data_IF_389441287453
#
_entry.id   IF_389441287453
#
_cell.length_a   1.000
_cell.length_b   1.000
_cell.length_c   1.000
_cell.angle_alpha   90.00
_cell.angle_beta   90.00
_cell.angle_gamma   90.00
#
_symmetry.space_group_name_H-M   'P 1'
#
loop_
_entity.id
_entity.type
_entity.pdbx_description
1 polymer ?
#
# COMPACT_ATOMS: atom_id res chain seq x y z
N UNK A 1 -45.82 38.44 3.20
CA UNK A 1 -44.52 39.57 2.86
C UNK A 1 -43.35 39.00 3.38
N UNK A 2 -42.90 37.94 2.79
CA UNK A 2 -41.72 37.51 3.49
C UNK A 2 -40.33 38.06 3.88
N UNK A 3 -39.97 37.69 5.37
CA UNK A 3 -38.70 38.51 5.20
C UNK A 3 -37.35 38.45 4.64
N UNK A 4 -36.76 39.40 3.83
CA UNK A 4 -35.61 39.76 3.51
C UNK A 4 -34.31 39.20 4.09
N UNK A 5 -33.67 38.21 3.56
CA UNK A 5 -32.52 38.12 4.29
C UNK A 5 -31.45 38.80 4.27
N UNK A 6 -31.18 39.01 4.82
CA UNK A 6 -30.37 40.34 5.38
C UNK A 6 -28.72 39.43 6.20
N UNK A 7 -28.13 38.70 4.89
CA UNK A 7 -27.12 37.85 5.17
C UNK A 7 -26.16 38.01 4.37
N UNK A 8 -26.51 39.92 3.73
CA UNK A 8 -24.86 40.61 3.41
C UNK A 8 -24.33 41.29 4.14
N UNK A 9 -22.89 40.62 4.63
CA UNK A 9 -22.10 40.92 5.09
C UNK A 9 -20.43 40.23 5.71
N UNK A 10 -20.07 40.16 4.16
CA UNK A 10 -18.76 39.58 4.29
C UNK A 10 -17.96 39.38 5.35
N UNK A 11 -17.82 38.35 6.13
CA UNK A 11 -17.14 37.88 7.81
C UNK A 11 -15.97 36.74 7.25
N UNK A 12 -15.84 36.26 6.10
CA UNK A 12 -14.87 35.13 5.70
C UNK A 12 -13.72 35.12 6.59
N UNK A 13 -13.09 36.05 7.53
CA UNK A 13 -12.35 36.12 8.21
C UNK A 13 -11.75 36.67 9.86
N UNK A 14 -13.39 37.43 9.65
CA UNK A 14 -12.85 37.84 11.21
C UNK A 14 -13.27 37.32 12.40
N UNK A 15 -13.31 36.15 12.33
CA UNK A 15 -13.37 35.55 13.38
C UNK A 15 -12.84 33.67 13.15
N UNK A 16 -11.71 33.04 14.04
CA UNK A 16 -10.70 32.12 13.63
C UNK A 16 -11.97 30.94 13.79
N UNK A 17 -13.29 31.08 13.85
CA UNK A 17 -14.01 29.91 13.93
C UNK A 17 -14.30 30.21 12.37
N UNK A 18 -14.69 31.83 12.14
CA UNK A 18 -14.91 31.49 10.53
C UNK A 18 -13.88 31.39 9.34
N UNK A 19 -13.41 31.46 9.77
CA UNK A 19 -11.94 31.67 9.25
C UNK A 19 -11.35 30.03 8.61
N UNK A 20 -11.61 29.17 9.73
CA UNK A 20 -11.63 27.52 9.68
C UNK A 20 -12.62 27.59 8.56
N UNK A 21 -13.80 27.84 9.30
CA UNK A 21 -15.06 27.39 8.00
C UNK A 21 -14.95 27.75 6.26
N UNK A 22 -14.21 28.91 5.92
CA UNK A 22 -14.02 29.43 4.95
C UNK A 22 -13.07 28.79 4.43
N UNK A 23 -11.67 28.17 4.89
CA UNK A 23 -10.69 27.75 4.64
C UNK A 23 -11.16 26.28 4.37
N UNK A 24 -12.04 25.75 4.68
CA UNK A 24 -12.81 24.07 4.78
C UNK A 24 -13.62 23.79 3.34
N UNK A 25 -14.37 25.35 3.07
CA UNK A 25 -14.93 25.38 1.89
C UNK A 25 -13.69 25.49 0.37
N UNK A 26 -12.71 26.25 0.90
CA UNK A 26 -11.96 26.56 0.04
C UNK A 26 -11.48 24.99 -0.53
N UNK A 27 -11.49 24.23 0.91
CA UNK A 27 -10.74 23.02 0.92
C UNK A 27 -11.71 22.23 -0.37
N UNK A 28 -13.12 22.01 -0.33
CA UNK A 28 -14.30 21.87 -1.18
C UNK A 28 -13.74 21.62 -2.30
N UNK A 29 -13.04 23.08 -2.66
CA UNK A 29 -13.23 23.62 -3.99
C UNK A 29 -13.88 24.56 -4.58
N UNK A 30 -14.74 24.93 -3.46
CA UNK A 30 -15.43 26.58 -3.41
C UNK A 30 -14.15 27.60 -3.27
N UNK A 31 -14.53 28.07 -4.68
CA UNK A 31 -13.44 29.34 -4.02
C UNK A 31 -14.20 30.56 -4.81
N UNK A 32 -14.57 31.61 -4.03
CA UNK A 32 -15.38 32.72 -4.98
C UNK A 32 -13.85 33.79 -4.89
N UNK A 33 -13.57 33.84 -5.77
CA UNK A 33 -12.51 34.79 -6.24
C UNK A 33 -12.97 36.67 -5.71
N UNK A 34 -13.96 36.26 -6.17
CA UNK A 34 -14.49 38.43 -5.65
C UNK A 34 -14.62 38.57 -4.21
N UNK A 35 -15.45 37.71 -3.70
CA UNK A 35 -15.44 37.74 -2.19
C UNK A 35 -14.69 37.11 -1.16
N UNK A 36 -13.27 36.82 -1.41
CA UNK A 36 -12.57 36.54 -0.77
C UNK A 36 -11.36 37.79 -1.15
N UNK A 37 -11.12 38.30 -2.24
CA UNK A 37 -9.81 38.99 -2.87
C UNK A 37 -10.14 40.27 -3.24
N UNK A 38 -11.98 40.91 -3.77
CA UNK A 38 -11.84 41.78 -4.49
C UNK A 38 -13.17 42.54 -3.51
N UNK A 39 -12.74 42.77 -2.20
CA UNK A 39 -13.82 43.82 -1.55
C UNK A 39 -14.01 45.11 -2.20
N UNK A 40 -15.09 44.70 -2.20
CA UNK A 40 -15.83 46.64 -2.86
C UNK A 40 -15.07 47.93 -2.77
N UNK A 41 -13.71 48.16 -2.71
CA UNK A 41 -12.72 49.26 -2.60
C UNK A 41 -11.52 49.22 -2.28
N UNK A 42 -11.47 48.21 -1.64
CA UNK A 42 -10.24 47.72 -1.07
C UNK A 42 -8.95 47.24 -1.62
N UNK A 43 -8.08 47.90 -2.03
CA UNK A 43 -6.91 46.73 -2.64
C UNK A 43 -6.25 45.94 -1.98
N UNK A 44 -5.84 44.37 -2.53
CA UNK A 44 -4.80 44.04 -1.67
C UNK A 44 -3.44 44.65 -1.40
N UNK A 45 -3.27 44.61 0.14
CA UNK A 45 -1.59 45.32 0.37
C UNK A 45 -0.57 44.57 -0.40
N UNK A 46 -0.92 43.69 -0.29
CA UNK A 46 0.49 42.49 -0.98
C UNK A 46 0.10 41.25 -1.44
N UNK A 47 -0.95 41.54 -2.96
CA UNK A 47 -1.54 40.50 -3.92
C UNK A 47 -0.68 39.34 -4.15
N UNK A 48 0.70 39.21 -4.18
CA UNK A 48 1.81 38.35 -4.57
C UNK A 48 1.95 37.36 -3.65
N UNK A 49 2.34 37.77 -2.56
CA UNK A 49 2.59 37.11 -1.29
C UNK A 49 1.07 35.98 -0.89
N UNK A 50 0.06 36.47 -0.95
CA UNK A 50 -1.37 36.24 -0.95
C UNK A 50 -1.52 35.27 -1.98
N UNK A 51 -1.16 35.30 -3.17
CA UNK A 51 -1.59 34.06 -4.29
C UNK A 51 -0.16 33.01 -3.98
N UNK A 52 0.73 33.60 -3.88
CA UNK A 52 1.58 32.32 -3.60
C UNK A 52 1.52 31.64 -2.38
N UNK A 53 1.11 32.22 -1.08
CA UNK A 53 0.57 31.56 -0.33
C UNK A 53 -0.70 30.41 -0.51
N UNK A 54 -1.74 31.03 -0.94
CA UNK A 54 -2.82 30.35 -1.21
C UNK A 54 -1.57 28.84 -1.90
N UNK A 55 -1.64 29.15 -3.50
CA UNK A 55 -0.90 28.32 -4.83
C UNK A 55 -0.58 27.31 -3.92
N UNK A 56 0.29 27.45 -2.81
CA UNK A 56 1.12 26.41 -1.81
C UNK A 56 0.77 25.84 -1.19
N UNK A 57 0.00 26.47 -0.05
CA UNK A 57 -1.65 25.99 0.80
C UNK A 57 -2.21 24.90 -0.27
N UNK A 58 -2.56 24.91 -1.07
CA UNK A 58 -3.26 24.53 -1.75
C UNK A 58 -2.87 23.00 -2.14
N UNK A 59 -1.92 22.95 -3.12
CA UNK A 59 -0.50 22.06 -3.29
C UNK A 59 -0.24 21.07 -2.06
N UNK A 60 -0.21 21.55 -1.06
CA UNK A 60 0.15 20.79 0.02
C UNK A 60 -1.03 20.20 1.01
N UNK A 61 -2.44 20.36 1.01
CA UNK A 61 -3.45 20.05 1.13
C UNK A 61 -4.14 18.77 0.06
N UNK A 62 -3.82 19.30 -1.31
CA UNK A 62 -4.17 17.91 -2.08
C UNK A 62 -2.97 17.25 -1.93
N UNK A 63 -1.85 17.43 -1.42
CA UNK A 63 -1.01 15.95 -1.40
C UNK A 63 -1.19 15.30 0.26
N UNK A 64 -1.55 16.11 1.16
CA UNK A 64 -1.89 15.32 2.31
C UNK A 64 -3.32 15.15 2.42
N UNK A 65 -4.46 14.78 1.99
CA UNK A 65 -5.53 14.60 1.35
C UNK A 65 -5.50 13.09 1.05
N UNK A 66 -4.87 13.06 -0.32
CA UNK A 66 -4.89 12.12 -1.01
C UNK A 66 -4.08 11.20 -0.66
N UNK A 67 -3.03 11.33 0.18
CA UNK A 67 -1.93 10.61 1.07
C UNK A 67 -3.05 9.56 2.28
N UNK A 68 -3.59 10.61 2.81
CA UNK A 68 -4.20 10.13 3.91
C UNK A 68 -5.65 9.66 3.24
N UNK A 69 -6.23 10.06 2.54
CA UNK A 69 -7.63 9.11 2.00
C UNK A 69 -7.53 7.93 1.12
N UNK A 70 -6.37 7.79 0.53
CA UNK A 70 -5.53 6.59 -0.24
C UNK A 70 -5.14 5.65 1.17
N UNK A 71 -4.17 6.05 1.75
CA UNK A 71 -3.91 5.77 3.36
C UNK A 71 -4.82 4.70 4.61
N UNK A 72 -6.07 5.62 4.73
CA UNK A 72 -6.71 4.87 5.19
C UNK A 72 -7.83 4.06 4.35
N UNK A 73 -8.09 4.45 3.44
CA UNK A 73 -8.86 3.60 2.20
C UNK A 73 -8.06 2.05 2.31
N UNK A 74 -6.95 2.26 1.71
CA UNK A 74 -6.16 1.09 1.27
C UNK A 74 -5.93 0.50 2.53
N UNK A 75 -5.59 0.44 4.04
CA UNK A 75 -5.75 -0.17 5.22
C UNK A 75 -6.92 -0.65 5.66
N UNK A 76 -7.82 0.01 5.43
CA UNK A 76 -9.50 -0.73 5.62
C UNK A 76 -9.48 -1.56 4.48
N UNK A 77 -9.61 -1.75 3.44
CA UNK A 77 -9.84 -2.68 2.33
C UNK A 77 -9.18 -3.62 2.24
N UNK A 78 -7.80 -3.76 2.68
CA UNK A 78 -6.82 -4.75 2.91
C UNK A 78 -7.33 -5.75 4.37
N UNK A 79 -7.57 -5.19 5.21
CA UNK A 79 -8.19 -5.84 6.45
C UNK A 79 -9.21 -6.82 5.93
N UNK A 80 -10.40 -6.02 5.40
CA UNK A 80 -11.34 -6.68 5.32
C UNK A 80 -11.38 -7.32 3.86
N UNK A 81 -10.51 -7.92 3.20
CA UNK A 81 -10.44 -8.43 1.62
C UNK A 81 -9.47 -9.50 2.18
N UNK A 82 -8.76 -9.73 3.17
CA UNK A 82 -8.23 -10.74 3.89
C UNK A 82 -9.47 -11.98 4.40
N UNK A 83 -9.77 -10.78 5.09
CA UNK A 83 -10.98 -11.77 6.03
C UNK A 83 -11.90 -12.58 4.75
N UNK A 84 -12.54 -11.27 3.86
CA UNK A 84 -13.60 -11.73 3.03
C UNK A 84 -13.13 -13.06 2.11
N UNK A 85 -11.67 -13.01 1.98
CA UNK A 85 -11.15 -14.34 0.86
C UNK A 85 -10.66 -15.13 1.61
N UNK A 86 -10.41 -15.58 2.66
CA UNK A 86 -10.85 -16.79 3.79
C UNK A 86 -11.82 -17.15 4.03
N UNK A 87 -12.96 -16.19 4.01
CA UNK A 87 -14.45 -16.62 4.16
C UNK A 87 -14.99 -17.35 2.71
N UNK A 88 -14.61 -16.28 1.68
CA UNK A 88 -14.62 -17.01 0.66
C UNK A 88 -14.70 -18.88 0.15
N UNK A 89 -12.99 -18.93 0.60
CA UNK A 89 -12.48 -19.96 0.32
C UNK A 89 -12.80 -21.14 1.24
N UNK A 90 -13.34 -21.13 2.47
CA UNK A 90 -14.29 -21.76 3.24
C UNK A 90 -15.28 -22.18 2.98
N UNK A 91 -16.17 -21.26 2.69
CA UNK A 91 -17.76 -21.31 1.81
C UNK A 91 -17.72 -22.42 0.49
N UNK A 92 -16.41 -22.09 -0.04
CA UNK A 92 -16.29 -22.84 -1.19
C UNK A 92 -15.73 -24.35 -0.90
N UNK A 93 -15.12 -24.50 -0.23
CA UNK A 93 -14.35 -26.02 0.54
C UNK A 93 -15.70 -26.08 1.30
N UNK A 94 -16.58 -25.56 1.41
CA UNK A 94 -17.87 -26.40 2.50
C UNK A 94 -18.73 -26.88 0.92
N UNK A 95 -19.14 -25.88 0.43
CA UNK A 95 -20.15 -26.71 -0.96
C UNK A 95 -19.58 -27.57 -1.76
N UNK A 96 -18.29 -27.63 -1.70
CA UNK A 96 -17.83 -28.90 -2.88
C UNK A 96 -17.82 -30.00 -2.18
N UNK A 97 -17.72 -29.64 -0.62
CA UNK A 97 -17.58 -30.96 0.50
C UNK A 97 -19.04 -31.50 0.40
N UNK A 98 -20.12 -30.50 0.70
CA UNK A 98 -21.91 -31.30 0.66
C UNK A 98 -21.66 -31.89 -0.82
N UNK A 99 -21.37 -31.05 -2.26
CA UNK A 99 -21.47 -31.69 -2.96
C UNK A 99 -20.64 -33.03 -3.43
N UNK A 100 -19.56 -33.02 -2.96
CA UNK A 100 -18.70 -34.41 -2.97
C UNK A 100 -19.74 -35.55 -2.18
N UNK A 101 -20.04 -35.40 -0.81
CA UNK A 101 -21.05 -36.45 -0.20
C UNK A 101 -22.10 -36.86 -1.20
N UNK A 102 -23.15 -35.69 -1.96
CA UNK A 102 -24.23 -36.48 -2.53
C UNK A 102 -24.12 -36.80 -3.72
N UNK A 103 -22.67 -36.36 -4.33
CA UNK A 103 -22.62 -37.09 -6.16
C UNK A 103 -22.26 -38.12 -6.02
N UNK A 104 -22.44 -39.47 -6.80
CA UNK A 104 -22.43 -40.92 -7.13
C UNK A 104 -21.54 -40.67 -8.07
N UNK A 105 -20.32 -42.08 -7.87
CA UNK A 105 -18.66 -41.97 -8.37
C UNK A 105 -18.83 -41.88 -9.53
N UNK A 106 -20.09 -42.50 -10.35
CA UNK A 106 -20.16 -42.35 -11.93
C UNK A 106 -20.10 -40.92 -12.47
N UNK A 107 -20.46 -39.35 -11.93
CA UNK A 107 -21.14 -38.38 -12.42
C UNK A 107 -19.18 -38.03 -12.29
N UNK A 108 -18.42 -38.06 -10.93
CA UNK A 108 -17.36 -37.54 -10.38
C UNK A 108 -16.27 -37.99 -11.60
N UNK A 109 -16.43 -39.20 -12.18
CA UNK A 109 -15.61 -39.63 -13.53
C UNK A 109 -15.70 -38.60 -14.80
N UNK A 110 -17.00 -38.26 -14.67
CA UNK A 110 -17.62 -37.42 -16.42
C UNK A 110 -17.31 -36.31 -16.14
N UNK A 111 -17.32 -35.13 -15.06
CA UNK A 111 -17.24 -34.02 -15.23
C UNK A 111 -16.18 -33.16 -14.67
N UNK A 112 -14.73 -33.66 -14.37
CA UNK A 112 -13.65 -33.09 -14.37
C UNK A 112 -13.35 -32.15 -15.33
N UNK A 113 -13.97 -31.02 -15.74
CA UNK A 113 -13.76 -29.94 -16.59
C UNK A 113 -11.93 -29.01 -16.33
N UNK A 114 -11.79 -28.96 -17.53
CA UNK A 114 -10.37 -28.29 -17.42
C UNK A 114 -10.39 -26.43 -17.44
N UNK A 115 -9.27 -26.15 -16.92
CA UNK A 115 -9.34 -24.88 -16.74
C UNK A 115 -9.25 -23.90 -18.20
N UNK A 116 -9.75 -22.83 -18.30
CA UNK A 116 -9.69 -21.83 -19.08
C UNK A 116 -8.93 -20.72 -18.65
N UNK A 117 -7.74 -20.53 -19.55
CA UNK A 117 -7.39 -19.02 -18.78
C UNK A 117 -7.95 -17.97 -19.71
N UNK A 118 -8.34 -17.07 -18.74
CA UNK A 118 -8.66 -15.78 -19.45
C UNK A 118 -7.45 -14.70 -19.22
N UNK A 119 -7.35 -14.72 -20.97
CA UNK A 119 -6.20 -13.55 -21.34
C UNK A 119 -6.80 -11.97 -20.92
N UNK A 120 -6.48 -11.07 -20.17
CA UNK A 120 -7.15 -9.98 -20.09
C UNK A 120 -6.62 -8.87 -21.39
N UNK A 121 -7.35 -8.55 -21.49
CA UNK A 121 -7.44 -7.25 -22.86
C UNK A 121 -7.04 -5.76 -21.73
N UNK A 122 -5.92 -5.34 -22.14
CA UNK A 122 -5.81 -4.25 -21.50
C UNK A 122 -6.64 -2.95 -22.65
N UNK A 123 -7.70 -2.06 -22.07
CA UNK A 123 -8.33 -0.57 -22.93
C UNK A 123 -7.35 0.49 -22.31
N UNK A 124 -6.81 0.97 -23.11
CA UNK A 124 -5.83 2.16 -22.95
C UNK A 124 -6.52 3.05 -22.47
N UNK A 125 -6.52 4.39 -21.92
CA UNK A 125 -7.92 5.51 -21.24
C UNK A 125 -7.35 6.61 -22.69
N UNK A 126 -8.00 7.35 -22.64
CA UNK A 126 -7.89 8.37 -23.62
C UNK A 126 -6.94 9.32 -23.32
N UNK A 127 -6.34 10.17 -23.91
CA UNK A 127 -5.33 11.41 -23.34
C UNK A 127 -6.21 12.72 -23.03
N UNK A 128 -6.35 12.82 -22.33
CA UNK A 128 -7.05 14.15 -21.47
C UNK A 128 -6.39 14.53 -20.51
N UNK A 129 -6.57 15.76 -19.56
CA UNK A 129 -6.62 16.15 -18.54
C UNK A 129 -7.07 15.38 -17.40
N UNK A 130 -8.25 14.58 -17.50
CA UNK A 130 -8.90 13.33 -16.98
C UNK A 130 -7.80 12.08 -16.74
N UNK A 131 -6.83 11.53 -17.99
CA UNK A 131 -6.04 10.60 -18.35
C UNK A 131 -4.76 11.00 -16.92
N UNK A 132 -3.99 12.83 -17.41
CA UNK A 132 -3.40 13.13 -16.67
C UNK A 132 -3.53 12.80 -15.32
N UNK A 133 -4.48 13.27 -14.70
CA UNK A 133 -4.99 13.43 -13.37
C UNK A 133 -4.94 11.58 -13.14
N UNK A 134 -5.25 10.95 -13.67
CA UNK A 134 -5.64 9.26 -13.46
C UNK A 134 -4.46 8.51 -13.35
N UNK A 135 -3.65 9.14 -14.43
CA UNK A 135 -2.35 9.17 -14.52
C UNK A 135 -1.59 9.00 -13.72
N UNK A 136 -1.34 10.38 -12.82
CA UNK A 136 -0.61 10.94 -11.88
C UNK A 136 -1.21 10.14 -10.37
N UNK A 137 -2.59 10.13 -10.32
CA UNK A 137 -3.10 8.69 -9.24
C UNK A 137 -2.40 7.88 -9.24
N UNK A 138 -2.36 6.91 -10.17
CA UNK A 138 -2.23 5.32 -10.70
C UNK A 138 -0.64 5.30 -10.10
N UNK A 139 0.15 6.29 -10.53
CA UNK A 139 1.57 7.01 -10.69
C UNK A 139 1.76 7.11 -9.18
N UNK A 140 0.67 7.69 -8.14
CA UNK A 140 1.37 7.55 -6.76
C UNK A 140 1.31 6.55 -6.25
N UNK A 141 0.05 5.79 -6.94
CA UNK A 141 -0.27 3.86 -5.97
C UNK A 141 0.97 3.21 -6.23
N UNK A 142 2.18 3.14 -7.35
CA UNK A 142 2.94 2.58 -8.27
C UNK A 142 4.33 2.68 -7.88
N UNK A 143 4.40 3.91 -6.89
CA UNK A 143 5.71 4.76 -6.63
C UNK A 143 6.27 3.87 -4.63
N UNK A 144 4.78 3.85 -4.24
CA UNK A 144 5.18 3.27 -3.19
C UNK A 144 5.46 1.60 -3.08
N UNK A 145 4.80 0.95 -4.57
CA UNK A 145 4.91 -0.47 -4.46
C UNK A 145 6.23 -0.88 -5.53
N UNK A 146 6.97 0.12 -5.80
CA UNK A 146 7.76 0.27 -6.07
C UNK A 146 9.28 0.23 -4.91
N UNK A 147 9.05 0.72 -3.71
CA UNK A 147 10.28 0.57 -3.03
C UNK A 147 9.80 -0.31 -2.08
N UNK A 148 8.82 -0.96 -1.69
CA UNK A 148 8.55 -2.03 -1.28
C UNK A 148 8.80 -3.46 -2.41
N UNK A 149 9.08 -3.32 -3.55
CA UNK A 149 9.53 -4.12 -4.21
C UNK A 149 11.17 -4.21 -4.62
N UNK A 150 11.83 -3.30 -3.78
CA UNK A 150 13.16 -3.24 -3.75
C UNK A 150 13.61 -3.75 -2.83
N UNK A 151 13.25 -3.63 -1.68
CA UNK A 151 13.05 -3.76 -0.11
C UNK A 151 12.76 -5.45 -0.33
N UNK A 152 11.80 -6.20 -0.90
CA UNK A 152 11.71 -7.39 -1.51
C UNK A 152 12.92 -8.21 -2.03
N UNK A 153 13.05 -7.35 -2.68
CA UNK A 153 14.44 -7.75 -3.74
C UNK A 153 15.71 -8.22 -2.91
N UNK A 154 16.22 -6.90 -1.86
CA UNK A 154 17.24 -6.85 -0.76
C UNK A 154 17.02 -8.28 0.04
N UNK A 155 15.90 -8.14 0.65
CA UNK A 155 15.48 -9.23 1.15
C UNK A 155 16.06 -10.68 0.73
N UNK A 156 15.26 -10.92 -0.13
CA UNK A 156 15.39 -11.95 -1.43
C UNK A 156 17.46 -12.35 -1.28
N UNK A 157 17.81 -11.48 -1.76
CA UNK A 157 19.19 -11.48 -1.86
C UNK A 157 19.83 -12.09 -0.52
N UNK A 158 20.05 -11.24 0.54
CA UNK A 158 20.18 -11.68 1.78
C UNK A 158 19.88 -13.11 2.33
N UNK A 159 18.42 -13.29 2.02
CA UNK A 159 18.22 -14.91 2.24
C UNK A 159 19.10 -15.78 1.52
N UNK A 160 19.05 -15.57 -0.03
CA UNK A 160 19.92 -16.78 -0.72
C UNK A 160 21.38 -16.59 0.10
N UNK A 161 21.78 -15.68 0.58
CA UNK A 161 23.50 -15.88 1.29
C UNK A 161 23.18 -16.09 2.11
N UNK A 162 22.09 -16.04 3.27
CA UNK A 162 22.26 -16.64 4.32
C UNK A 162 22.04 -18.72 4.13
N UNK A 163 21.52 -18.69 3.36
CA UNK A 163 20.92 -20.58 2.85
C UNK A 163 22.24 -20.86 2.35
N UNK A 164 23.38 -20.12 1.54
CA UNK A 164 24.82 -21.00 0.91
C UNK A 164 25.46 -20.75 2.74
N UNK A 165 25.70 -20.24 3.18
CA UNK A 165 26.48 -19.74 4.61
C UNK A 165 25.71 -21.18 5.36
N UNK A 166 24.42 -21.78 5.41
CA UNK A 166 24.10 -22.53 5.57
C UNK A 166 24.28 -23.85 5.51
N UNK A 167 24.84 -24.07 4.21
CA UNK A 167 25.29 -24.92 3.33
C UNK A 167 26.81 -25.25 3.76
N UNK A 168 27.47 -24.13 3.87
CA UNK A 168 29.04 -24.22 4.17
C UNK A 168 29.39 -24.74 5.44
N UNK A 169 28.08 -24.01 6.28
CA UNK A 169 28.49 -24.56 7.92
C UNK A 169 28.34 -26.25 8.05
N UNK A 170 27.02 -26.70 7.11
CA UNK A 170 26.71 -27.91 7.57
C UNK A 170 28.10 -28.64 7.00
N UNK A 171 28.47 -28.51 5.76
CA UNK A 171 29.84 -29.23 5.48
C UNK A 171 30.87 -29.36 6.15
N UNK A 172 31.34 -27.64 6.95
CA UNK A 172 32.16 -27.79 7.79
C UNK A 172 32.12 -28.35 9.24
N UNK A 173 30.52 -28.56 9.70
CA UNK A 173 30.33 -29.41 10.41
C UNK A 173 30.79 -31.02 10.15
N UNK A 174 30.09 -31.54 8.69
CA UNK A 174 30.47 -32.75 8.52
C UNK A 174 32.02 -33.33 8.25
N UNK A 175 32.65 -32.00 7.88
CA UNK A 175 34.06 -32.54 7.82
C UNK A 175 34.79 -32.28 9.19
N UNK A 176 34.47 -31.55 10.19
CA UNK A 176 34.74 -31.55 11.49
C UNK A 176 33.77 -33.02 12.48
N UNK A 177 33.11 -33.30 12.18
CA UNK A 177 32.66 -34.84 12.53
C UNK A 177 33.41 -36.23 11.95
N UNK A 178 33.42 -35.61 10.51
CA UNK A 178 34.55 -36.98 10.22
C UNK A 178 35.99 -37.26 10.62
N UNK A 179 36.41 -35.89 10.80
CA UNK A 179 37.64 -35.52 11.76
C UNK A 179 37.56 -35.73 13.27
N UNK A 180 36.86 -35.46 13.86
CA UNK A 180 36.87 -35.82 15.27
C UNK A 180 36.45 -37.71 15.16
N UNK A 181 36.00 -38.29 14.35
CA UNK A 181 36.02 -39.77 14.14
C UNK A 181 36.88 -40.68 14.09
N UNK A 182 37.85 -39.73 13.20
CA UNK A 182 39.22 -40.18 12.55
C UNK A 182 40.27 -39.51 13.23
N UNK A 183 40.55 -38.68 14.89
CA UNK A 183 40.79 -38.62 15.53
C UNK A 183 41.08 -39.66 16.91
N UNK A 184 41.84 -40.79 16.84
CA UNK A 184 41.93 -41.31 17.79
C UNK A 184 42.32 -40.47 18.84
N UNK A 185 42.14 -40.31 20.19
CA UNK A 185 42.69 -39.79 21.35
C UNK A 185 42.59 -41.30 22.45
N UNK A 186 44.51 -41.71 22.03
CA UNK A 186 44.69 -42.02 23.48
C UNK A 186 44.48 -44.05 23.36
N UNK A 187 45.83 -44.50 22.81
CA UNK A 187 46.65 -45.78 23.45
C UNK A 187 48.11 -45.45 23.89
N UNK A 188 48.84 -45.97 24.53
CA UNK A 188 49.06 -46.05 25.75
C UNK A 188 50.26 -45.91 26.64
N UNK A 189 50.39 -45.43 27.49
CA UNK A 189 52.09 -45.73 28.40
C UNK A 189 52.43 -47.15 28.39
N UNK A 190 53.89 -46.96 27.68
CA UNK A 190 54.75 -48.34 27.52
C UNK A 190 56.05 -48.08 26.92
N UNK A 191 57.07 -47.01 27.11
CA UNK A 191 58.45 -47.14 26.92
C UNK A 191 59.25 -45.84 27.40
N UNK A 192 59.61 -45.13 28.53
CA UNK A 192 60.19 -44.62 28.75
C UNK A 192 60.56 -44.71 30.29
N UNK A 193 60.55 -46.31 30.73
CA UNK A 193 61.41 -45.83 31.80
C UNK A 193 61.92 -47.59 31.28
N UNK A 194 63.10 -47.29 30.91
CA UNK A 194 64.44 -48.14 30.81
C UNK A 194 65.29 -47.73 29.41
N UNK A 195 65.94 -46.39 30.19
CA UNK A 195 67.71 -46.24 30.17
C UNK A 195 67.80 -44.79 30.35
#
# INVERSE_FOLDING_TARGET
MYPRQVLNKEYSFRTPAHSLLRTSVMMIGEINYSDVFDKEGAPLEYPEVTYALLVTFLVVMSILIMNLLVGLAVDDIKAVQEQAMLQKLAMQTQLVLETEMVVPELVRRRCYVRKLTSTGTTRTPPPGLLSWVANTFAFHQEREMSEVELLRKEVRQLKTSIDDLREVKSSLSKLMEHLLLSSPSQTTNSTLNKL
#
